data_IF_116840020978
#
_entry.id   IF_116840020978
#
_cell.length_a   1.000
_cell.length_b   1.000
_cell.length_c   1.000
_cell.angle_alpha   90.00
_cell.angle_beta   90.00
_cell.angle_gamma   90.00
#
_symmetry.space_group_name_H-M   'P 1'
#
loop_
_entity.id
_entity.type
_entity.pdbx_description
1 polymer ?
#
# COMPACT_ATOMS: atom_id res chain seq x y z
N UNK A 1 12.93 26.12 0.48
CA UNK A 1 12.33 24.36 0.47
C UNK A 1 10.95 24.44 0.76
N UNK A 2 10.50 25.52 1.90
CA UNK A 2 8.97 25.41 2.16
C UNK A 2 7.78 26.11 1.01
N UNK A 3 8.17 27.00 0.30
CA UNK A 3 7.47 27.77 -0.54
C UNK A 3 6.97 26.76 -1.91
N UNK A 4 7.90 26.36 -2.40
CA UNK A 4 7.91 25.62 -3.56
C UNK A 4 6.76 24.19 -3.79
N UNK A 5 6.78 23.72 -2.23
CA UNK A 5 6.29 22.04 -2.84
C UNK A 5 5.00 22.52 -2.50
N UNK A 6 4.59 23.72 -1.74
CA UNK A 6 3.40 24.22 -0.98
C UNK A 6 2.51 24.97 -2.64
N UNK A 7 3.37 25.18 -3.09
CA UNK A 7 2.60 26.69 -4.76
C UNK A 7 2.63 24.99 -5.71
N UNK A 8 3.18 23.82 -5.63
CA UNK A 8 3.32 22.90 -6.87
C UNK A 8 2.00 21.82 -6.15
N UNK A 9 1.58 21.69 -5.04
CA UNK A 9 0.87 20.98 -4.50
C UNK A 9 -0.87 22.29 -4.91
N UNK A 10 -0.64 23.44 -4.07
CA UNK A 10 -1.76 24.45 -5.00
C UNK A 10 -1.88 24.32 -6.15
N UNK A 11 -0.80 24.24 -7.13
CA UNK A 11 -1.26 24.17 -8.87
C UNK A 11 -1.62 22.67 -9.21
N UNK A 12 -1.78 21.67 -8.48
CA UNK A 12 -2.45 20.34 -9.10
C UNK A 12 -3.48 20.16 -8.19
N UNK A 13 -3.79 20.40 -7.07
CA UNK A 13 -4.67 20.73 -6.70
C UNK A 13 -5.98 21.89 -7.19
N UNK A 14 -5.57 23.06 -7.51
CA UNK A 14 -6.20 24.00 -8.18
C UNK A 14 -6.40 23.12 -9.79
N UNK A 15 -5.76 22.75 -10.52
CA UNK A 15 -5.98 22.04 -11.74
C UNK A 15 -6.79 20.94 -11.89
N UNK A 16 -7.02 20.10 -10.42
CA UNK A 16 -7.97 18.78 -10.35
C UNK A 16 -9.52 19.31 -9.60
N UNK A 17 -9.38 20.87 -8.89
CA UNK A 17 -10.55 20.85 -8.46
C UNK A 17 -11.26 22.11 -9.87
N UNK A 18 -10.47 23.03 -10.42
CA UNK A 18 -11.16 23.51 -12.04
C UNK A 18 -12.07 22.69 -12.78
N UNK A 19 -11.27 21.16 -12.69
CA UNK A 19 -12.07 20.17 -14.06
C UNK A 19 -12.96 19.30 -12.83
N UNK A 20 -13.18 20.02 -12.14
CA UNK A 20 -14.60 19.23 -10.59
C UNK A 20 -15.99 20.00 -10.85
N UNK A 21 -15.75 21.41 -11.05
CA UNK A 21 -17.04 22.30 -10.64
C UNK A 21 -17.57 22.67 -12.40
N UNK A 22 -19.14 22.71 -12.21
CA UNK A 22 -19.81 22.56 -13.24
C UNK A 22 -19.67 24.18 -14.10
N UNK A 23 -19.50 25.67 -13.24
CA UNK A 23 -19.71 26.74 -13.85
C UNK A 23 -18.32 27.79 -12.62
N UNK A 24 -17.46 27.62 -13.49
CA UNK A 24 -16.64 28.59 -12.97
C UNK A 24 -16.08 29.53 -13.66
N UNK A 25 -16.25 30.60 -13.44
CA UNK A 25 -15.81 32.34 -14.15
C UNK A 25 -15.38 33.20 -13.09
N UNK A 26 -13.71 32.70 -12.59
CA UNK A 26 -13.08 34.23 -11.95
C UNK A 26 -11.81 34.34 -12.78
N UNK A 27 -11.33 35.91 -12.66
CA UNK A 27 -10.65 36.40 -13.50
C UNK A 27 -9.56 35.75 -14.04
N UNK A 28 -9.23 35.82 -15.41
CA UNK A 28 -8.35 35.10 -16.52
C UNK A 28 -6.96 35.22 -16.15
N UNK A 29 -6.54 34.29 -15.44
CA UNK A 29 -4.71 34.56 -14.94
C UNK A 29 -4.54 33.07 -16.31
N UNK A 30 -3.73 34.06 -17.36
CA UNK A 30 -2.72 33.41 -18.71
C UNK A 30 -2.83 32.12 -17.59
N UNK A 31 -3.53 31.02 -18.42
CA UNK A 31 -2.80 29.71 -18.45
C UNK A 31 -1.18 29.64 -18.43
N UNK A 32 -0.46 29.96 -19.31
CA UNK A 32 0.60 30.21 -20.04
C UNK A 32 1.42 30.54 -19.23
N UNK A 33 1.29 31.36 -17.93
CA UNK A 33 1.70 32.23 -17.16
C UNK A 33 2.01 31.69 -15.96
N UNK A 34 1.15 30.86 -15.70
CA UNK A 34 1.28 29.83 -14.61
C UNK A 34 2.05 28.45 -14.81
N UNK A 35 1.63 28.24 -16.10
CA UNK A 35 2.73 27.04 -16.64
C UNK A 35 4.00 27.19 -16.61
N UNK A 36 4.55 28.76 -16.89
CA UNK A 36 6.25 28.63 -17.10
C UNK A 36 6.57 28.95 -15.74
N UNK A 37 5.40 29.61 -14.69
CA UNK A 37 6.33 29.63 -13.18
C UNK A 37 6.51 28.25 -13.16
N UNK A 38 5.46 26.97 -13.06
CA UNK A 38 5.93 26.05 -12.99
C UNK A 38 6.87 25.26 -13.29
N UNK A 39 7.14 25.66 -14.60
CA UNK A 39 8.62 24.74 -15.15
C UNK A 39 9.59 25.53 -14.25
N UNK A 40 9.62 27.36 -14.50
CA UNK A 40 11.11 27.55 -14.00
C UNK A 40 11.14 27.71 -12.26
N UNK A 41 9.90 26.86 -11.44
CA UNK A 41 10.02 26.07 -10.17
C UNK A 41 10.78 24.55 -9.66
N UNK A 42 10.55 24.25 -11.11
CA UNK A 42 10.96 22.50 -11.22
C UNK A 42 12.25 22.35 -11.72
N UNK A 43 13.07 23.78 -12.48
CA UNK A 43 14.53 23.90 -13.23
C UNK A 43 15.41 23.84 -12.06
N UNK A 44 15.15 24.41 -10.73
CA UNK A 44 16.03 24.61 -9.92
C UNK A 44 17.14 23.67 -9.26
N UNK A 45 18.22 23.68 -9.38
CA UNK A 45 19.45 22.40 -8.47
C UNK A 45 18.79 21.99 -7.30
N UNK A 46 18.26 22.68 -6.76
CA UNK A 46 17.94 21.55 -5.63
C UNK A 46 16.46 21.33 -4.79
N UNK A 47 15.88 21.29 -6.49
CA UNK A 47 14.44 20.76 -6.13
C UNK A 47 14.00 19.75 -6.94
N UNK A 48 15.32 19.31 -7.56
CA UNK A 48 14.85 18.21 -8.47
C UNK A 48 14.33 16.99 -8.22
N UNK A 49 15.79 16.52 -7.30
CA UNK A 49 14.88 14.95 -6.29
C UNK A 49 13.60 14.59 -6.44
N UNK A 50 13.24 15.47 -5.57
CA UNK A 50 12.06 15.17 -4.84
C UNK A 50 10.87 15.65 -5.94
N UNK A 51 11.15 16.35 -7.22
CA UNK A 51 9.79 16.33 -7.77
C UNK A 51 9.71 15.40 -8.83
N UNK A 52 11.13 15.17 -8.90
CA UNK A 52 11.75 13.75 -9.77
C UNK A 52 10.75 12.84 -9.05
N UNK A 53 10.89 12.43 -7.97
CA UNK A 53 10.39 10.68 -7.11
C UNK A 53 8.84 10.94 -7.25
N UNK A 54 8.34 11.96 -6.59
CA UNK A 54 6.88 12.18 -6.44
C UNK A 54 6.18 12.25 -7.61
N UNK A 55 6.34 13.28 -8.90
CA UNK A 55 6.08 12.74 -10.00
C UNK A 55 6.24 11.52 -10.35
N UNK A 56 7.23 10.93 -10.91
CA UNK A 56 7.67 9.99 -11.03
C UNK A 56 6.81 8.43 -10.62
N UNK A 57 6.56 8.79 -9.37
CA UNK A 57 5.25 7.59 -8.29
C UNK A 57 3.85 7.85 -8.83
N UNK A 58 3.35 9.35 -8.87
CA UNK A 58 2.22 9.31 -9.32
C UNK A 58 2.29 8.95 -10.80
N UNK A 59 3.03 9.19 -11.33
CA UNK A 59 2.94 9.28 -13.01
C UNK A 59 2.86 7.83 -13.40
N UNK A 60 4.16 7.03 -12.46
CA UNK A 60 4.17 5.72 -12.82
C UNK A 60 2.79 4.66 -12.42
N UNK A 61 2.20 5.19 -11.37
CA UNK A 61 0.81 4.51 -10.76
C UNK A 61 0.18 5.04 -11.77
N UNK A 62 -0.35 5.90 -12.56
CA UNK A 62 -0.95 6.50 -13.67
C UNK A 62 -1.05 5.20 -14.65
N UNK A 63 0.37 5.48 -15.52
CA UNK A 63 0.32 4.55 -16.54
C UNK A 63 0.10 2.89 -16.36
N UNK A 64 0.36 2.64 -14.92
CA UNK A 64 0.01 1.34 -14.62
C UNK A 64 -0.94 0.65 -14.88
N UNK A 65 -1.97 1.94 -14.17
CA UNK A 65 -3.33 1.46 -14.17
C UNK A 65 -4.14 1.65 -15.33
N UNK A 66 -3.54 2.54 -16.38
CA UNK A 66 -3.93 2.71 -18.06
C UNK A 66 -3.64 0.96 -18.28
N UNK A 67 -2.12 0.56 -17.92
CA UNK A 67 -1.85 -0.45 -18.92
C UNK A 67 -2.68 -1.60 -18.52
N UNK A 68 -3.57 -1.45 -17.07
CA UNK A 68 -4.20 -2.63 -16.99
C UNK A 68 -5.53 -2.50 -17.13
N UNK A 69 -5.95 -1.63 -18.61
CA UNK A 69 -6.98 -1.42 -19.38
C UNK A 69 -8.10 -0.96 -17.85
N UNK A 70 -7.75 -0.13 -16.72
CA UNK A 70 -8.52 0.41 -15.90
C UNK A 70 -9.22 1.35 -16.66
N UNK A 71 -10.17 1.72 -16.72
CA UNK A 71 -11.20 2.73 -17.55
C UNK A 71 -10.73 4.26 -16.78
N UNK A 72 -10.80 5.47 -17.38
CA UNK A 72 -10.70 6.68 -16.60
C UNK A 72 -11.29 6.71 -15.75
N UNK A 73 -12.38 6.26 -15.28
CA UNK A 73 -13.59 6.47 -14.10
C UNK A 73 -12.97 5.29 -12.86
N UNK A 74 -12.26 4.67 -12.92
CA UNK A 74 -11.52 3.96 -12.06
C UNK A 74 -10.12 4.38 -11.78
N UNK A 75 -9.55 4.78 -12.84
CA UNK A 75 -8.16 5.83 -12.05
C UNK A 75 -8.56 7.28 -11.27
N UNK A 76 -9.53 7.61 -12.31
CA UNK A 76 -10.09 8.93 -11.22
C UNK A 76 -10.44 8.51 -10.14
N UNK A 77 -11.39 7.57 -9.77
CA UNK A 77 -12.13 7.13 -8.15
C UNK A 77 -10.51 6.59 -7.16
N UNK A 78 -9.77 5.84 -7.59
CA UNK A 78 -8.41 5.48 -6.52
C UNK A 78 -7.91 7.10 -6.57
N UNK A 79 -7.53 7.70 -7.55
CA UNK A 79 -7.03 8.99 -7.54
C UNK A 79 -7.80 10.49 -7.00
N UNK A 80 -9.27 10.51 -7.22
CA UNK A 80 -9.60 11.47 -6.81
C UNK A 80 -10.10 11.47 -5.82
N UNK A 81 -10.74 10.05 -5.41
CA UNK A 81 -11.69 10.61 -4.25
C UNK A 81 -10.84 10.72 -2.91
N UNK A 82 -9.77 9.05 -2.36
CA UNK A 82 -8.67 8.98 -1.16
C UNK A 82 -8.02 10.18 -1.07
N UNK A 83 -6.89 10.24 -1.79
CA UNK A 83 -6.19 11.36 -2.31
C UNK A 83 -6.27 12.55 -1.85
N UNK A 84 -6.58 12.70 -3.21
CA UNK A 84 -7.45 14.25 -2.90
C UNK A 84 -9.06 14.90 -1.53
N UNK A 85 -8.45 13.46 -0.98
CA UNK A 85 -9.24 14.10 0.65
C UNK A 85 -9.17 13.98 1.22
N UNK A 86 -7.49 13.24 1.56
CA UNK A 86 -6.12 13.47 2.38
C UNK A 86 -5.60 15.25 2.50
N UNK A 87 -5.22 14.91 0.97
CA UNK A 87 -5.12 16.59 0.44
C UNK A 87 -5.74 18.54 0.98
N UNK A 88 -6.79 18.11 0.93
CA UNK A 88 -7.78 18.98 1.27
C UNK A 88 -8.23 18.70 2.26
N UNK A 89 -8.19 17.76 3.39
CA UNK A 89 -8.04 17.77 4.82
C UNK A 89 -7.00 17.80 5.49
N UNK A 90 -5.62 17.85 4.56
CA UNK A 90 -4.46 17.66 5.61
C UNK A 90 -3.66 18.83 4.96
N UNK A 91 -3.23 18.71 3.42
CA UNK A 91 -2.42 19.96 3.24
C UNK A 91 -2.91 21.17 2.63
N UNK A 92 -4.29 21.05 2.25
CA UNK A 92 -4.89 22.40 1.28
C UNK A 92 -5.66 22.97 2.26
N UNK A 93 -5.57 22.53 3.38
CA UNK A 93 -6.59 23.35 4.46
C UNK A 93 -6.30 24.98 4.59
N UNK A 94 -6.97 26.05 4.94
CA UNK A 94 -6.60 27.93 4.73
C UNK A 94 -5.27 27.96 5.62
N UNK A 95 -5.29 27.58 6.83
CA UNK A 95 -4.50 27.88 8.15
C UNK A 95 -3.12 27.06 7.46
N UNK A 96 -2.89 25.23 6.99
CA UNK A 96 -1.82 25.10 6.87
C UNK A 96 -1.44 25.94 4.96
N UNK A 97 -1.86 26.57 4.17
CA UNK A 97 -1.16 27.50 2.88
C UNK A 97 -0.97 28.62 3.52
N UNK A 98 -1.51 29.46 3.98
CA UNK A 98 -1.41 30.39 4.51
C UNK A 98 -0.32 30.69 5.70
N UNK A 99 -0.45 29.91 6.54
CA UNK A 99 0.57 29.97 7.60
C UNK A 99 2.04 29.37 6.99
N UNK A 100 2.20 28.83 5.68
CA UNK A 100 3.78 28.23 5.23
C UNK A 100 4.16 29.38 4.60
N UNK A 101 3.41 30.36 3.84
CA UNK A 101 3.60 31.87 3.05
C UNK A 101 3.39 32.92 3.59
N UNK A 102 2.60 33.24 4.31
CA UNK A 102 2.60 34.67 4.72
C UNK A 102 2.93 34.14 6.66
N UNK A 103 3.45 35.44 6.61
CA UNK A 103 4.32 35.81 8.73
C UNK A 103 2.81 35.65 9.37
N UNK A 104 2.38 34.96 10.27
CA UNK A 104 1.49 35.32 11.31
C UNK A 104 0.12 34.86 10.81
N UNK A 105 -0.25 34.63 9.85
CA UNK A 105 -1.33 34.30 8.52
C UNK A 105 -2.00 32.80 9.16
N UNK A 106 -0.77 31.52 9.42
CA UNK A 106 -1.53 30.53 10.70
C UNK A 106 -0.37 29.39 10.74
N UNK A 107 -1.01 28.21 11.77
CA UNK A 107 0.68 27.70 12.17
C UNK A 107 0.62 26.50 11.50
N UNK A 108 0.90 26.29 10.11
CA UNK A 108 1.01 24.81 9.57
C UNK A 108 1.04 23.80 10.55
N UNK A 109 0.71 22.67 10.94
CA UNK A 109 0.53 21.12 11.55
C UNK A 109 1.20 20.13 10.44
N UNK A 110 2.33 20.52 9.83
CA UNK A 110 3.04 19.42 9.04
C UNK A 110 3.00 17.80 10.19
N UNK A 111 2.25 16.84 9.83
CA UNK A 111 2.44 15.97 10.63
C UNK A 111 3.90 15.26 10.68
N UNK A 112 5.11 14.99 10.00
CA UNK A 112 6.00 14.89 9.68
C UNK A 112 7.18 15.88 11.13
N UNK A 113 6.38 16.82 11.61
CA UNK A 113 7.00 18.27 12.06
C UNK A 113 5.93 18.25 13.85
N UNK A 114 5.18 18.08 13.58
CA UNK A 114 3.82 17.74 14.98
C UNK A 114 4.58 16.77 16.00
N UNK A 115 5.52 16.96 16.86
CA UNK A 115 5.60 16.20 18.45
C UNK A 115 4.02 16.56 18.77
N UNK A 116 3.44 15.46 19.82
CA UNK A 116 2.28 15.41 20.77
C UNK A 116 2.58 14.23 21.31
N UNK A 117 2.13 14.36 22.60
CA UNK A 117 2.80 13.81 24.21
C UNK A 117 1.33 13.00 24.35
N UNK A 118 1.95 11.70 25.31
CA UNK A 118 0.62 11.64 25.68
C UNK A 118 1.02 11.37 27.19
N UNK A 119 0.03 12.14 27.86
CA UNK A 119 0.03 12.33 29.49
C UNK A 119 0.17 10.37 29.62
N UNK A 120 1.27 10.30 30.39
CA UNK A 120 1.17 9.09 31.10
C UNK A 120 0.85 9.01 33.14
N UNK A 121 -0.15 8.42 33.20
CA UNK A 121 -0.78 8.47 34.63
C UNK A 121 0.23 8.66 35.49
N UNK A 122 0.15 9.34 37.01
CA UNK A 122 0.99 9.00 37.90
C UNK A 122 0.51 8.15 38.58
N UNK A 123 1.50 7.86 39.50
CA UNK A 123 1.82 6.46 40.27
C UNK A 123 2.49 4.91 39.67
N UNK A 124 3.83 5.79 38.92
CA UNK A 124 4.65 4.53 38.49
C UNK A 124 4.49 3.77 39.57
N UNK A 125 4.66 2.51 39.78
CA UNK A 125 4.78 1.17 40.89
C UNK A 125 6.40 1.73 40.81
N UNK A 126 7.14 0.98 41.75
CA UNK A 126 8.56 0.57 41.70
C UNK A 126 8.76 -0.44 40.67
N UNK A 127 10.30 -0.52 40.33
CA UNK A 127 10.36 -1.25 39.51
C UNK A 127 10.76 -2.68 39.88
N UNK A 128 10.61 -3.80 39.54
CA UNK A 128 10.20 -5.35 40.57
C UNK A 128 10.93 -5.85 39.47
N UNK A 129 12.43 -6.51 39.28
CA UNK A 129 12.71 -7.34 38.63
C UNK A 129 11.64 -8.39 38.46
N UNK A 130 11.84 -9.49 36.96
CA UNK A 130 10.97 -10.55 36.83
C UNK A 130 11.74 -11.67 37.99
N UNK A 131 10.81 -12.56 38.01
CA UNK A 131 11.11 -13.28 39.02
C UNK A 131 11.64 -14.44 38.58
N UNK A 132 12.41 -15.21 39.06
CA UNK A 132 13.30 -16.56 38.32
C UNK A 132 12.11 -17.25 38.42
N UNK A 133 11.89 -17.89 37.35
CA UNK A 133 11.10 -18.74 36.58
C UNK A 133 11.56 -20.51 37.50
N UNK A 134 10.73 -20.95 38.23
CA UNK A 134 10.71 -22.35 39.02
C UNK A 134 10.81 -23.07 37.86
N UNK A 135 11.85 -24.31 38.18
CA UNK A 135 11.89 -25.51 37.43
C UNK A 135 10.71 -26.03 36.87
N UNK A 136 10.40 -27.02 35.88
CA UNK A 136 9.03 -27.58 35.75
C UNK A 136 7.58 -26.89 35.70
N UNK A 137 7.62 -25.55 35.41
CA UNK A 137 6.43 -24.98 35.43
C UNK A 137 5.69 -25.83 34.46
N UNK A 138 4.21 -25.82 33.98
CA UNK A 138 3.44 -25.62 32.89
C UNK A 138 4.08 -24.20 31.94
N UNK A 139 4.21 -24.57 30.47
CA UNK A 139 4.62 -23.76 29.57
C UNK A 139 3.38 -23.65 28.24
N UNK A 140 3.03 -22.35 27.86
CA UNK A 140 2.34 -22.10 27.26
C UNK A 140 2.61 -23.09 25.58
N UNK A 141 2.05 -23.36 24.52
CA UNK A 141 2.42 -23.49 23.27
C UNK A 141 1.82 -22.77 22.09
N UNK A 142 2.25 -21.76 21.52
CA UNK A 142 1.60 -21.06 20.57
C UNK A 142 2.13 -20.91 19.28
N UNK A 143 1.02 -20.98 18.22
CA UNK A 143 1.54 -21.05 17.03
C UNK A 143 1.36 -19.48 16.66
N UNK A 144 2.59 -18.69 16.24
CA UNK A 144 2.60 -17.59 15.47
C UNK A 144 2.48 -17.87 14.24
N UNK A 145 1.60 -16.26 13.73
CA UNK A 145 1.47 -16.64 11.92
C UNK A 145 1.29 -15.31 11.75
N UNK A 146 2.28 -14.90 10.46
CA UNK A 146 2.35 -13.67 9.87
C UNK A 146 2.85 -13.50 8.83
N UNK A 147 2.48 -12.30 8.14
CA UNK A 147 3.08 -12.22 6.54
C UNK A 147 2.62 -13.24 5.51
N UNK A 148 1.06 -13.94 5.43
CA UNK A 148 0.60 -14.86 5.08
C UNK A 148 0.53 -14.67 2.95
N UNK A 149 0.19 -13.55 3.04
CA UNK A 149 0.09 -13.35 1.39
C UNK A 149 -0.04 -13.96 0.43
N UNK A 150 -1.78 -14.14 0.53
CA UNK A 150 -1.95 -15.56 -0.78
C UNK A 150 -2.27 -14.46 -1.95
N UNK A 151 -1.92 -15.16 -2.67
CA UNK A 151 -1.64 -14.71 -4.12
C UNK A 151 -2.81 -15.32 -4.88
N UNK A 152 -4.16 -15.11 -4.99
CA UNK A 152 -4.95 -15.50 -5.70
C UNK A 152 -5.04 -15.62 -7.02
N UNK A 153 -4.37 -14.73 -7.97
CA UNK A 153 -3.72 -15.36 -8.78
C UNK A 153 -2.62 -16.27 -9.23
N UNK A 154 -1.87 -16.74 -8.61
CA UNK A 154 -0.38 -17.40 -8.62
C UNK A 154 -0.75 -18.11 -9.65
N UNK A 155 -0.02 -18.30 -10.85
CA UNK A 155 -0.32 -19.16 -11.58
C UNK A 155 0.56 -20.20 -11.92
N UNK A 156 1.02 -21.65 -11.56
CA UNK A 156 1.78 -22.51 -11.88
C UNK A 156 2.25 -22.55 -13.28
N UNK A 157 3.76 -22.70 -13.21
CA UNK A 157 4.37 -22.33 -14.61
C UNK A 157 4.31 -21.15 -15.55
N UNK A 158 3.77 -20.70 -14.97
CA UNK A 158 4.16 -18.86 -15.24
C UNK A 158 5.20 -18.54 -14.91
N UNK A 159 5.80 -17.15 -15.46
CA UNK A 159 7.17 -16.88 -15.50
C UNK A 159 7.49 -16.21 -14.17
N UNK A 160 8.41 -16.94 -12.94
CA UNK A 160 8.64 -16.40 -11.97
C UNK A 160 9.80 -15.51 -11.90
N UNK A 161 11.01 -15.18 -12.74
CA UNK A 161 11.93 -14.38 -12.67
C UNK A 161 11.59 -13.38 -13.87
N UNK A 162 10.54 -12.50 -14.14
CA UNK A 162 10.13 -11.32 -14.32
C UNK A 162 11.17 -10.27 -14.36
N UNK A 163 11.15 -9.65 -15.24
CA UNK A 163 12.54 -8.41 -15.33
C UNK A 163 11.01 -7.28 -14.51
N UNK A 164 11.50 -6.16 -14.70
CA UNK A 164 11.06 -4.87 -14.64
C UNK A 164 11.26 -4.19 -16.07
N UNK A 165 10.23 -4.13 -16.70
CA UNK A 165 10.89 -3.72 -18.08
C UNK A 165 11.40 -2.39 -17.52
N UNK A 166 12.56 -1.99 -18.15
CA UNK A 166 13.39 -1.39 -18.36
C UNK A 166 13.26 0.04 -18.49
N UNK A 167 11.70 0.44 -19.36
CA UNK A 167 11.43 1.64 -20.00
C UNK A 167 10.22 2.25 -18.57
N UNK A 168 9.44 1.39 -18.10
CA UNK A 168 8.71 1.39 -17.22
C UNK A 168 8.27 0.98 -15.82
N UNK A 169 9.45 0.22 -15.38
CA UNK A 169 9.25 -0.94 -14.44
C UNK A 169 7.93 -1.30 -13.88
N UNK A 170 7.73 -2.02 -14.91
CA UNK A 170 6.01 -2.35 -14.13
C UNK A 170 5.80 -3.62 -14.19
N UNK A 171 6.53 -4.51 -13.66
CA UNK A 171 5.87 -6.17 -12.88
C UNK A 171 6.27 -5.95 -11.31
N UNK A 172 5.51 -5.03 -10.17
CA UNK A 172 5.88 -4.93 -8.88
C UNK A 172 5.65 -6.78 -8.71
N UNK A 173 5.03 -7.83 -9.12
CA UNK A 173 5.07 -8.65 -9.24
C UNK A 173 5.16 -10.37 -10.12
N UNK A 174 5.71 -10.97 -9.97
CA UNK A 174 5.63 -12.32 -10.73
C UNK A 174 4.88 -13.25 -10.80
N UNK A 175 4.81 -14.85 -11.30
CA UNK A 175 4.01 -16.11 -11.00
C UNK A 175 2.79 -15.43 -11.53
N UNK A 176 2.43 -15.02 -11.99
CA UNK A 176 0.89 -15.15 -12.60
C UNK A 176 0.76 -14.53 -14.33
N UNK A 177 -0.49 -14.81 -14.67
CA UNK A 177 -0.62 -14.88 -16.41
C UNK A 177 -0.83 -13.44 -16.46
N UNK A 178 0.50 -12.65 -17.08
CA UNK A 178 -0.06 -11.22 -17.71
C UNK A 178 -0.11 -11.43 -18.92
N UNK A 179 -1.54 -10.54 -19.49
CA UNK A 179 -2.75 -10.33 -20.64
C UNK A 179 -1.37 -9.66 -21.79
N UNK A 180 -0.64 -8.62 -20.55
CA UNK A 180 0.08 -7.69 -21.92
C UNK A 180 1.62 -7.94 -22.18
N UNK A 181 1.99 -9.55 -21.79
CA UNK A 181 2.93 -9.93 -22.41
C UNK A 181 3.51 -9.94 -24.03
N UNK A 182 2.07 -9.16 -24.34
CA UNK A 182 2.06 -9.14 -26.05
C UNK A 182 2.39 -7.93 -26.22
N UNK A 183 3.78 -7.60 -26.99
CA UNK A 183 4.39 -6.56 -27.42
C UNK A 183 3.02 -5.28 -28.19
N UNK A 184 3.18 -4.31 -28.23
CA UNK A 184 2.09 -3.64 -28.96
C UNK A 184 2.37 -3.02 -30.96
N UNK A 185 3.37 -4.56 -30.83
CA UNK A 185 4.10 -4.58 -32.43
C UNK A 185 4.59 -6.10 -32.92
N UNK A 186 3.24 -6.90 -32.44
CA UNK A 186 3.01 -8.51 -32.71
C UNK A 186 3.98 -9.14 -32.08
N UNK A 187 2.54 -10.06 -31.53
CA UNK A 187 3.07 -11.50 -30.94
C UNK A 187 4.34 -12.29 -30.79
N UNK A 188 5.07 -12.40 -30.07
CA UNK A 188 5.73 -12.75 -29.30
C UNK A 188 5.28 -13.18 -27.44
N UNK A 189 4.73 -13.79 -27.09
CA UNK A 189 4.93 -13.77 -25.55
C UNK A 189 6.55 -14.13 -25.17
N UNK A 190 7.04 -13.34 -23.87
CA UNK A 190 7.72 -12.88 -23.76
C UNK A 190 8.06 -14.79 -22.80
N UNK A 191 9.48 -15.29 -23.08
CA UNK A 191 9.85 -16.83 -23.05
C UNK A 191 9.73 -16.96 -21.64
N UNK A 192 9.38 -18.32 -21.22
CA UNK A 192 9.26 -18.48 -19.77
C UNK A 192 10.84 -19.33 -19.70
N UNK A 193 11.68 -18.51 -18.57
CA UNK A 193 13.15 -18.97 -18.35
C UNK A 193 12.81 -19.65 -17.15
N UNK A 194 12.07 -19.14 -16.10
CA UNK A 194 11.90 -20.02 -14.85
C UNK A 194 10.52 -20.06 -14.47
N UNK A 195 9.89 -21.56 -15.06
CA UNK A 195 8.70 -21.53 -14.52
C UNK A 195 7.91 -22.11 -13.04
N UNK A 196 7.48 -21.25 -12.71
CA UNK A 196 7.04 -21.26 -11.49
C UNK A 196 6.26 -22.48 -10.50
N UNK A 197 6.53 -22.69 -9.64
CA UNK A 197 6.43 -23.84 -9.21
C UNK A 197 5.18 -24.47 -8.55
N UNK A 198 4.36 -25.48 -8.02
CA UNK A 198 3.05 -25.78 -7.82
C UNK A 198 3.26 -25.00 -6.02
N UNK A 199 4.43 -25.38 -5.31
CA UNK A 199 4.24 -24.17 -3.43
C UNK A 199 4.39 -23.13 -3.16
N UNK A 200 4.55 -22.46 -4.47
CA UNK A 200 5.25 -21.26 -4.49
C UNK A 200 6.85 -21.23 -5.12
N UNK A 201 7.63 -19.78 -5.45
CA UNK A 201 8.89 -19.76 -5.58
C UNK A 201 10.00 -18.22 -5.33
N UNK A 202 10.86 -18.60 -5.44
CA UNK A 202 11.70 -17.62 -4.10
C UNK A 202 11.91 -16.73 -5.03
N UNK A 203 11.10 -15.66 -5.65
CA UNK A 203 11.25 -14.42 -6.22
C UNK A 203 10.52 -13.26 -6.13
N UNK A 204 9.91 -12.86 -6.41
CA UNK A 204 8.91 -11.35 -6.55
C UNK A 204 7.60 -12.09 -6.65
N UNK A 205 7.26 -13.45 -5.84
CA UNK A 205 6.29 -13.86 -5.79
C UNK A 205 5.46 -13.82 -4.45
N UNK A 206 4.00 -14.04 -4.42
CA UNK A 206 3.36 -14.39 -3.07
C UNK A 206 3.16 -15.68 -3.44
N UNK A 207 2.54 -16.48 -2.04
CA UNK A 207 2.22 -18.08 -1.96
C UNK A 207 0.55 -17.94 -2.48
N UNK A 208 0.47 -19.44 -3.25
CA UNK A 208 -1.06 -19.71 -3.78
C UNK A 208 -1.23 -20.36 -2.67
N UNK A 209 -2.16 -19.97 -2.88
CA UNK A 209 -3.57 -20.62 -1.96
C UNK A 209 -3.06 -21.98 -0.82
N UNK A 210 -2.66 -22.79 -2.06
CA UNK A 210 -2.53 -24.68 -1.92
C UNK A 210 -1.60 -24.49 -0.60
N UNK A 211 -0.39 -23.42 -0.35
CA UNK A 211 0.90 -23.52 0.62
C UNK A 211 0.36 -23.37 1.53
N UNK A 212 -0.76 -22.81 1.48
CA UNK A 212 -0.82 -22.11 3.56
C UNK A 212 -1.85 -23.19 4.10
N UNK A 213 -3.28 -23.62 2.96
CA UNK A 213 -3.49 -24.65 2.86
C UNK A 213 -2.67 -25.71 3.92
N UNK A 214 -1.63 -26.31 2.98
CA UNK A 214 -0.52 -27.50 3.40
C UNK A 214 -0.17 -27.16 4.58
N UNK A 215 0.45 -26.07 4.70
CA UNK A 215 1.33 -25.65 5.75
C UNK A 215 -0.11 -25.84 7.24
N UNK A 216 -1.10 -25.38 7.58
CA UNK A 216 -1.83 -25.11 8.41
C UNK A 216 -2.29 -26.69 8.38
N UNK A 217 -2.93 -27.62 7.73
CA UNK A 217 -3.29 -28.88 8.04
C UNK A 217 -2.11 -29.75 8.12
N UNK A 218 -0.75 -29.21 7.87
CA UNK A 218 0.49 -29.76 8.65
C UNK A 218 0.31 -29.76 9.95
N UNK A 219 0.49 -28.43 10.16
CA UNK A 219 0.04 -27.67 11.49
C UNK A 219 -0.66 -28.49 12.76
N UNK A 220 -1.79 -28.25 12.05
CA UNK A 220 -2.77 -29.29 12.90
C UNK A 220 -2.58 -30.93 13.16
N UNK A 221 -2.09 -31.20 12.39
CA UNK A 221 -2.10 -32.63 12.90
C UNK A 221 -0.73 -32.66 13.52
N UNK A 222 0.43 -32.16 13.51
CA UNK A 222 1.64 -32.54 14.37
C UNK A 222 1.91 -31.37 15.57
N UNK A 223 1.06 -30.82 16.16
CA UNK A 223 0.84 -29.86 17.17
C UNK A 223 -0.89 -29.65 17.49
N UNK A 224 -1.41 -30.79 17.92
CA UNK A 224 -2.73 -31.03 18.39
C UNK A 224 -2.63 -30.44 19.75
N UNK A 225 -1.68 -30.18 20.57
CA UNK A 225 -1.30 -29.47 22.18
C UNK A 225 -1.31 -27.60 22.19
N UNK A 226 -1.68 -27.47 21.02
CA UNK A 226 -1.86 -25.54 21.07
C UNK A 226 -2.56 -24.95 22.02
N UNK A 227 -1.96 -24.04 22.84
CA UNK A 227 -2.96 -23.32 23.33
C UNK A 227 -3.49 -22.35 23.08
N UNK A 228 -3.02 -21.56 22.42
CA UNK A 228 -3.67 -20.51 20.61
C UNK A 228 -3.22 -19.64 20.47
N UNK A 229 -3.41 -19.68 19.09
CA UNK A 229 -2.77 -18.99 17.89
C UNK A 229 -2.89 -17.14 17.70
N UNK A 230 -1.68 -16.89 17.56
CA UNK A 230 -1.06 -15.39 17.04
C UNK A 230 -0.93 -15.12 15.47
N UNK A 231 -2.12 -13.99 15.20
CA UNK A 231 -1.77 -13.70 13.81
C UNK A 231 -1.59 -12.43 13.36
N UNK A 232 -0.58 -12.07 12.97
CA UNK A 232 -0.25 -10.60 12.42
C UNK A 232 -0.99 -9.78 11.61
N UNK A 233 -1.48 -10.46 10.46
CA UNK A 233 -2.15 -9.68 9.67
C UNK A 233 -1.37 -9.70 8.33
N UNK A 234 -1.55 -9.26 7.30
CA UNK A 234 -0.96 -9.22 6.07
C UNK A 234 -1.38 -10.28 4.95
N UNK A 235 -2.63 -10.80 4.56
CA UNK A 235 -3.89 -11.44 4.34
C UNK A 235 -3.26 -11.31 2.71
N UNK A 236 -3.35 -10.33 2.30
CA UNK A 236 -3.58 -10.22 0.72
C UNK A 236 -2.28 -9.95 0.07
N UNK A 237 -2.15 -10.29 -1.34
CA UNK A 237 -0.92 -10.16 -1.93
C UNK A 237 0.04 -9.32 -2.22
N UNK A 238 1.38 -8.65 -2.87
CA UNK A 238 1.49 -7.34 -3.43
C UNK A 238 1.14 -6.73 -4.70
N UNK A 239 -0.36 -6.80 -4.85
CA UNK A 239 -1.14 -6.66 -6.19
C UNK A 239 -1.84 -5.62 -5.61
N UNK A 240 -1.39 -4.33 -5.29
CA UNK A 240 -1.85 -3.23 -4.71
C UNK A 240 -2.27 -2.53 -6.07
N UNK A 241 -2.43 -3.29 -6.94
CA UNK A 241 -3.12 -2.22 -8.11
C UNK A 241 -4.12 -3.29 -8.52
N UNK A 242 -4.64 -4.24 -8.17
CA UNK A 242 -5.59 -5.64 -8.76
C UNK A 242 -6.60 -5.68 -7.14
N UNK A 243 -6.62 -4.80 -6.94
CA UNK A 243 -7.59 -5.49 -5.37
C UNK A 243 -8.88 -4.20 -5.26
N UNK A 244 -9.66 -4.82 -4.48
CA UNK A 244 -11.05 -4.09 -4.45
C UNK A 244 -11.32 -4.43 -2.36
N UNK A 245 -12.45 -3.95 -1.87
CA UNK A 245 -12.92 -4.20 -0.45
C UNK A 245 -13.47 -5.35 -0.53
N UNK A 246 -14.02 -5.65 -1.76
CA UNK A 246 -14.87 -7.20 -1.53
C UNK A 246 -14.28 -8.37 -1.94
N UNK A 247 -13.09 -7.90 -2.84
CA UNK A 247 -12.16 -9.05 -3.34
C UNK A 247 -10.91 -9.20 -1.83
N UNK A 248 -10.58 -8.90 -1.29
CA UNK A 248 -10.16 -8.16 0.08
C UNK A 248 -10.50 -9.04 1.31
N UNK A 249 -11.97 -8.61 1.62
CA UNK A 249 -13.09 -9.45 2.64
C UNK A 249 -13.16 -10.99 2.15
N UNK A 250 -13.12 -11.09 0.59
CA UNK A 250 -13.28 -12.61 0.77
C UNK A 250 -12.02 -13.16 0.72
N UNK A 251 -11.02 -12.37 0.21
CA UNK A 251 -9.44 -13.56 1.36
C UNK A 251 -9.26 -13.73 2.56
N UNK A 252 -9.89 -12.54 3.25
CA UNK A 252 -9.81 -12.51 4.99
C UNK A 252 -10.69 -13.73 5.14
N UNK A 253 -11.50 -13.74 4.74
CA UNK A 253 -12.70 -14.82 5.14
C UNK A 253 -12.47 -15.98 4.75
N UNK A 254 -12.07 -16.41 2.91
CA UNK A 254 -10.87 -17.41 2.78
C UNK A 254 -10.30 -18.15 4.11
N UNK A 255 -9.03 -17.13 4.01
CA UNK A 255 -8.24 -17.48 5.18
C UNK A 255 -8.87 -18.07 6.66
N UNK A 256 -9.89 -17.15 7.10
CA UNK A 256 -10.29 -17.28 8.49
C UNK A 256 -11.02 -18.62 8.51
N UNK A 257 -11.88 -18.93 7.39
CA UNK A 257 -12.71 -20.06 7.48
C UNK A 257 -11.63 -21.32 7.31
N UNK A 258 -10.27 -21.29 6.93
CA UNK A 258 -9.42 -22.19 6.69
C UNK A 258 -8.91 -22.34 8.14
N UNK A 259 -8.18 -21.27 8.86
CA UNK A 259 -7.83 -21.32 10.14
C UNK A 259 -9.13 -22.49 10.95
N UNK A 260 -10.25 -21.74 10.76
CA UNK A 260 -11.31 -21.83 11.85
C UNK A 260 -11.69 -23.44 11.69
N UNK A 261 -11.76 -24.13 10.14
CA UNK A 261 -11.74 -25.53 9.81
C UNK A 261 -10.85 -26.26 10.35
N UNK A 262 -8.97 -26.17 10.68
CA UNK A 262 -8.17 -26.95 10.96
C UNK A 262 -8.37 -26.54 12.39
N UNK A 263 -8.84 -25.06 13.14
CA UNK A 263 -8.40 -24.85 14.70
C UNK A 263 -9.82 -24.94 15.61
N UNK A 264 -10.88 -25.29 15.35
CA UNK A 264 -11.90 -25.30 15.48
C UNK A 264 -12.33 -24.52 16.72
N UNK A 265 -11.12 -25.24 17.96
CA UNK A 265 -11.35 -24.95 19.51
C UNK A 265 -10.16 -24.22 20.31
N UNK A 266 -9.61 -24.13 19.06
CA UNK A 266 -8.30 -22.77 19.76
C UNK A 266 -8.49 -21.05 19.29
N UNK A 267 -8.30 -20.64 20.45
CA UNK A 267 -8.05 -19.34 20.62
C UNK A 267 -7.25 -18.72 19.41
N UNK A 268 -8.14 -17.87 18.91
CA UNK A 268 -7.02 -17.35 17.68
C UNK A 268 -7.48 -15.55 17.80
N UNK A 269 -6.33 -14.86 17.81
CA UNK A 269 -6.02 -13.66 18.50
C UNK A 269 -5.50 -13.03 17.09
N UNK A 270 -5.86 -11.80 16.33
CA UNK A 270 -5.51 -11.47 15.19
C UNK A 270 -5.53 -9.93 15.40
N UNK A 271 -4.07 -9.49 14.87
CA UNK A 271 -3.81 -7.97 13.92
C UNK A 271 -3.99 -7.94 12.67
N UNK A 272 -4.53 -6.72 12.82
CA UNK A 272 -4.54 -6.23 11.56
C UNK A 272 -3.23 -5.64 10.87
N UNK A 273 -2.85 -6.03 9.74
CA UNK A 273 -1.45 -5.88 8.83
C UNK A 273 -1.92 -4.15 7.85
N UNK A 274 -0.84 -4.24 7.11
CA UNK A 274 -0.93 -3.43 6.57
C UNK A 274 -1.30 -3.40 4.53
N UNK A 275 -1.34 -4.69 4.73
CA UNK A 275 -1.63 -5.09 3.26
C UNK A 275 -3.51 -5.26 3.03
N UNK A 276 -4.18 -4.90 4.60
CA UNK A 276 -5.64 -5.68 4.63
C UNK A 276 -6.45 -4.31 4.35
N UNK A 277 -5.80 -3.28 4.39
CA UNK A 277 -6.79 -1.71 3.88
C UNK A 277 -6.96 -1.87 2.32
N UNK A 278 -7.97 -0.83 2.21
CA UNK A 278 -8.73 -0.53 0.67
C UNK A 278 -9.03 0.93 0.39
N UNK A 279 -7.34 1.64 0.44
CA UNK A 279 -6.42 1.21 -0.57
C UNK A 279 -5.54 0.87 0.92
N UNK A 280 -4.62 -0.20 0.75
CA UNK A 280 -3.26 -0.30 1.18
C UNK A 280 -2.97 0.45 2.25
N UNK A 281 -2.47 0.25 3.18
CA UNK A 281 -1.84 1.41 4.04
C UNK A 281 -3.29 2.51 4.67
N UNK A 282 -4.39 2.23 4.51
CA UNK A 282 -5.05 3.02 4.58
C UNK A 282 -5.73 2.81 6.29
#
# INVERSE_FOLDING_TARGET
MRVSLVLLLLTIGFISVICALPNFHGPDVSKDKVIRLLRQLADKRDHRAAYCNVCSIFVDGVNFMIQRNKTDIEIAKVLTLRWLFVLANAAFKPNEICGAIVDDCGQPQFPLNVMWNITIPDKKPPLKPWPPIPDNKPTYKVLHLSDIHIDRQYAIGSEAHCQLDGALRTYAMCCRNYTDDVTLFGRKRKPIYVPSGPWGMPYACDIPYQTFEAAVKHISTAHSDLDYIIITGDFEAHDSWDYTQDLTRSNINNITDLLLQYFPNIPVYVSIGNHEGVPQDA
#
